data_IF_904375338776
#
_entry.id   IF_904375338776
#
_cell.length_a   1.000
_cell.length_b   1.000
_cell.length_c   1.000
_cell.angle_alpha   90.00
_cell.angle_beta   90.00
_cell.angle_gamma   90.00
#
_symmetry.space_group_name_H-M   'P 1'
#
loop_
_entity.id
_entity.type
_entity.pdbx_description
1 polymer ?
#
# COMPACT_ATOMS: atom_id res chain seq x y z
N UNK A 1 -16.07 41.94 -4.73
CA UNK A 1 -16.08 41.10 -5.44
C UNK A 1 -15.59 39.76 -4.55
N UNK A 2 -16.61 38.44 -4.45
CA UNK A 2 -16.36 37.48 -3.42
C UNK A 2 -15.33 36.72 -3.60
N UNK A 3 -14.62 36.59 -2.05
CA UNK A 3 -13.46 35.31 -2.70
C UNK A 3 -13.93 34.05 -2.71
N UNK A 4 -14.97 33.96 -2.23
CA UNK A 4 -15.76 32.68 -2.17
C UNK A 4 -16.26 32.09 -3.86
N UNK A 5 -16.79 33.02 -4.31
CA UNK A 5 -17.02 32.77 -5.92
C UNK A 5 -16.09 32.52 -7.07
N UNK A 6 -14.65 32.77 -6.30
CA UNK A 6 -13.61 32.45 -6.83
C UNK A 6 -12.98 30.89 -6.71
N UNK A 7 -13.74 30.31 -5.75
CA UNK A 7 -13.31 29.00 -5.68
C UNK A 7 -14.12 28.25 -5.94
N UNK A 8 -15.75 28.84 -6.47
CA UNK A 8 -16.42 28.18 -6.98
C UNK A 8 -16.27 27.84 -8.30
N UNK A 9 -15.54 28.64 -8.84
CA UNK A 9 -14.96 28.75 -10.58
C UNK A 9 -14.10 27.65 -10.95
N UNK A 10 -13.61 27.07 -9.41
CA UNK A 10 -12.43 26.37 -10.32
C UNK A 10 -13.16 24.78 -10.40
N UNK A 11 -13.20 24.19 -11.61
CA UNK A 11 -13.66 22.76 -11.85
C UNK A 11 -12.01 22.27 -11.80
N UNK A 12 -12.04 21.61 -10.77
CA UNK A 12 -11.02 20.58 -10.71
C UNK A 12 -11.33 19.08 -11.93
N UNK A 13 -10.53 18.91 -12.84
CA UNK A 13 -10.87 18.01 -13.48
C UNK A 13 -10.43 16.82 -12.62
N UNK A 14 -11.36 15.77 -12.60
CA UNK A 14 -10.41 14.70 -11.29
C UNK A 14 -9.76 13.78 -12.04
N UNK A 15 -9.89 13.37 -12.97
CA UNK A 15 -8.47 12.98 -14.51
C UNK A 15 -7.46 13.30 -14.34
N UNK A 16 -7.04 15.04 -13.53
CA UNK A 16 -5.75 15.64 -13.85
C UNK A 16 -5.37 14.53 -12.36
N UNK A 17 -5.52 13.88 -11.73
CA UNK A 17 -4.99 12.97 -9.96
C UNK A 17 -4.40 12.05 -10.84
N UNK A 18 -4.91 10.99 -12.07
CA UNK A 18 -4.73 9.67 -12.03
C UNK A 18 -3.90 9.73 -13.98
N UNK A 19 -3.01 8.61 -14.09
CA UNK A 19 -2.79 9.13 -15.11
C UNK A 19 -3.12 7.80 -16.26
N UNK A 20 -3.28 8.10 -17.95
CA UNK A 20 -3.81 7.89 -18.98
C UNK A 20 -4.22 6.09 -18.55
N UNK A 21 -2.94 5.55 -18.06
CA UNK A 21 -2.93 3.88 -17.88
C UNK A 21 -4.01 3.42 -16.69
N UNK A 22 -3.80 4.46 -15.50
CA UNK A 22 -5.38 4.13 -14.21
C UNK A 22 -6.86 4.51 -15.16
N UNK A 23 -6.51 5.83 -15.73
CA UNK A 23 -8.05 5.39 -16.63
C UNK A 23 -8.42 4.50 -17.87
N UNK A 24 -7.50 4.20 -18.30
CA UNK A 24 -7.36 2.81 -19.45
C UNK A 24 -8.36 1.88 -18.72
N UNK A 25 -7.22 1.55 -17.54
CA UNK A 25 -7.76 0.52 -16.45
C UNK A 25 -9.27 0.45 -15.85
N UNK A 26 -9.79 1.41 -15.10
CA UNK A 26 -10.80 2.06 -14.81
C UNK A 26 -11.93 2.34 -15.93
N UNK A 27 -11.56 2.43 -17.06
CA UNK A 27 -12.65 2.55 -18.12
C UNK A 27 -12.81 0.67 -18.45
N UNK A 28 -11.54 -0.03 -18.72
CA UNK A 28 -12.17 -1.55 -18.79
C UNK A 28 -12.63 -2.20 -17.92
N UNK A 29 -12.31 -1.45 -16.65
CA UNK A 29 -13.43 -2.55 -15.43
C UNK A 29 -14.76 -1.82 -15.30
N UNK A 30 -15.21 -0.68 -15.80
CA UNK A 30 -16.27 0.17 -16.18
C UNK A 30 -16.71 -0.88 -17.47
N UNK A 31 -16.72 -1.17 -18.11
CA UNK A 31 -17.02 -1.76 -19.53
C UNK A 31 -17.44 -3.36 -19.37
N UNK A 32 -16.48 -3.67 -18.33
CA UNK A 32 -16.80 -5.30 -18.12
C UNK A 32 -17.74 -5.52 -17.00
N UNK A 33 -17.87 -4.43 -16.19
CA UNK A 33 -19.27 -4.63 -15.00
C UNK A 33 -20.51 -4.15 -15.85
N UNK A 34 -20.60 -3.24 -16.74
CA UNK A 34 -21.55 -2.98 -17.66
C UNK A 34 -22.00 -4.10 -18.77
N UNK A 35 -21.09 -4.78 -19.18
CA UNK A 35 -21.49 -6.00 -19.80
C UNK A 35 -22.24 -7.54 -18.75
N UNK A 36 -21.83 -7.51 -18.07
CA UNK A 36 -22.03 -8.36 -17.10
C UNK A 36 -23.22 -7.93 -16.33
N UNK A 37 -23.83 -6.31 -15.97
CA UNK A 37 -24.97 -6.06 -15.60
C UNK A 37 -26.17 -6.28 -16.75
N UNK A 38 -25.48 -6.29 -18.35
CA UNK A 38 -26.54 -5.79 -19.28
C UNK A 38 -26.82 -7.51 -19.36
N UNK A 39 -26.21 -8.38 -19.33
CA UNK A 39 -26.50 -10.04 -19.67
C UNK A 39 -27.05 -10.44 -17.85
N UNK A 40 -27.31 -10.27 -17.21
CA UNK A 40 -28.16 -10.33 -15.82
C UNK A 40 -29.54 -9.78 -16.63
N UNK A 41 -29.63 -8.73 -17.25
CA UNK A 41 -30.38 -7.52 -17.43
C UNK A 41 -31.57 -8.18 -18.48
N UNK A 42 -30.89 -8.96 -19.36
CA UNK A 42 -31.27 -9.82 -20.37
C UNK A 42 -31.69 -11.35 -19.65
N UNK A 43 -31.12 -11.32 -18.92
CA UNK A 43 -31.95 -12.83 -18.16
C UNK A 43 -33.60 -12.39 -17.45
N UNK A 44 -32.72 -11.69 -16.55
CA UNK A 44 -34.15 -11.03 -16.10
C UNK A 44 -35.67 -10.72 -16.74
N UNK A 45 -35.35 -10.51 -17.90
CA UNK A 45 -36.25 -10.08 -19.17
C UNK A 45 -37.08 -11.37 -20.02
N UNK A 46 -36.26 -12.14 -20.07
CA UNK A 46 -36.54 -13.98 -20.15
C UNK A 46 -37.39 -14.35 -18.92
N UNK A 47 -36.92 -14.24 -17.92
CA UNK A 47 -37.59 -15.13 -16.92
C UNK A 47 -38.81 -14.28 -16.61
N UNK A 48 -39.57 -12.61 -16.91
CA UNK A 48 -40.35 -11.99 -16.97
C UNK A 48 -41.44 -12.57 -17.65
N UNK A 49 -40.74 -12.82 -19.46
CA UNK A 49 -41.52 -12.88 -20.58
C UNK A 49 -41.98 -14.26 -20.20
N UNK A 50 -41.51 -15.52 -19.65
CA UNK A 50 -41.84 -16.81 -19.72
C UNK A 50 -42.83 -17.08 -18.94
N UNK A 51 -44.00 -17.81 -20.11
CA UNK A 51 -45.41 -18.15 -19.63
C UNK A 51 -45.51 -19.10 -18.79
N UNK A 52 -44.72 -19.73 -18.38
CA UNK A 52 -44.64 -20.89 -17.45
C UNK A 52 -44.02 -20.58 -15.89
N UNK A 53 -43.46 -19.05 -15.58
CA UNK A 53 -43.30 -19.00 -13.98
C UNK A 53 -43.99 -19.12 -13.31
N UNK A 54 -43.62 -19.53 -12.33
CA UNK A 54 -44.10 -19.87 -10.97
C UNK A 54 -44.96 -21.09 -11.61
N UNK A 55 -45.24 -21.73 -12.29
CA UNK A 55 -45.17 -22.96 -12.62
C UNK A 55 -44.71 -24.72 -12.48
N UNK A 56 -43.33 -24.25 -13.00
CA UNK A 56 -42.16 -25.41 -12.46
C UNK A 56 -41.07 -25.06 -11.92
N UNK A 57 -40.83 -23.47 -11.76
CA UNK A 57 -40.04 -22.97 -10.96
C UNK A 57 -40.33 -21.62 -9.82
N UNK A 58 -39.85 -21.48 -8.74
CA UNK A 58 -40.14 -20.26 -8.26
C UNK A 58 -39.21 -18.66 -8.77
N UNK A 59 -40.10 -18.15 -9.78
CA UNK A 59 -39.63 -17.19 -10.57
C UNK A 59 -39.09 -16.10 -9.58
N UNK A 60 -39.65 -15.50 -8.75
CA UNK A 60 -39.62 -14.41 -7.75
C UNK A 60 -38.25 -14.97 -6.50
N UNK A 61 -37.91 -16.06 -6.33
CA UNK A 61 -36.30 -16.44 -5.69
C UNK A 61 -35.34 -16.11 -7.23
N UNK A 62 -35.67 -16.49 -8.22
CA UNK A 62 -34.59 -16.89 -9.09
C UNK A 62 -34.16 -15.17 -9.68
N UNK A 63 -35.44 -14.10 -9.65
CA UNK A 63 -35.25 -12.87 -9.44
C UNK A 63 -34.43 -11.83 -8.60
N UNK A 64 -34.46 -11.96 -7.74
CA UNK A 64 -34.36 -11.95 -6.21
C UNK A 64 -32.57 -12.21 -6.41
N UNK A 65 -32.20 -13.20 -6.99
CA UNK A 65 -30.93 -14.30 -6.84
C UNK A 65 -30.17 -13.38 -7.51
N UNK A 66 -30.75 -12.76 -8.87
CA UNK A 66 -29.87 -12.39 -9.96
C UNK A 66 -29.60 -10.90 -9.44
N UNK A 67 -30.81 -10.00 -9.06
CA UNK A 67 -30.39 -9.00 -8.56
C UNK A 67 -29.68 -8.24 -7.81
N UNK A 68 -29.46 -9.55 -6.48
CA UNK A 68 -28.59 -9.67 -5.70
C UNK A 68 -27.36 -10.26 -6.38
N UNK A 69 -26.91 -10.44 -7.35
CA UNK A 69 -25.95 -10.81 -7.93
C UNK A 69 -25.34 -9.56 -8.76
N UNK A 70 -25.95 -8.77 -9.36
CA UNK A 70 -26.04 -7.29 -10.02
C UNK A 70 -25.55 -6.74 -8.88
N UNK A 71 -26.07 -6.15 -8.05
CA UNK A 71 -25.30 -5.41 -7.08
C UNK A 71 -24.51 -5.80 -6.42
N UNK A 72 -23.66 -6.86 -6.10
CA UNK A 72 -22.46 -7.73 -5.74
C UNK A 72 -21.69 -7.24 -7.17
N UNK A 73 -22.25 -7.50 -8.23
CA UNK A 73 -21.32 -7.19 -9.43
C UNK A 73 -20.61 -5.64 -9.40
N UNK A 74 -21.35 -4.10 -8.94
CA UNK A 74 -21.23 -3.05 -8.84
C UNK A 74 -19.74 -2.62 -7.63
N UNK A 75 -20.69 -3.33 -6.42
CA UNK A 75 -19.52 -3.81 -5.43
C UNK A 75 -18.15 -4.18 -5.72
N UNK A 76 -18.10 -5.20 -6.55
CA UNK A 76 -16.61 -5.90 -7.08
C UNK A 76 -16.16 -4.79 -7.86
N UNK A 77 -16.61 -4.41 -8.97
CA UNK A 77 -16.45 -3.16 -9.46
C UNK A 77 -15.58 -2.29 -9.08
N UNK A 78 -16.22 -1.71 -8.05
CA UNK A 78 -15.80 -0.49 -6.97
C UNK A 78 -14.48 -0.82 -6.40
N UNK A 79 -14.41 -2.04 -5.66
CA UNK A 79 -13.37 -3.00 -4.97
C UNK A 79 -11.95 -3.19 -5.67
N UNK A 80 -12.88 -3.51 -7.39
CA UNK A 80 -11.14 -3.92 -8.16
C UNK A 80 -10.23 -2.49 -9.04
N UNK A 81 -11.64 -1.58 -8.70
CA UNK A 81 -10.71 -0.19 -8.95
C UNK A 81 -10.14 0.78 -7.78
N UNK A 82 -10.39 0.08 -6.36
CA UNK A 82 -10.02 0.64 -4.92
C UNK A 82 -8.70 -0.26 -5.27
N UNK A 83 -8.48 -1.69 -5.51
CA UNK A 83 -7.54 -2.38 -5.55
C UNK A 83 -6.20 -1.88 -6.21
N UNK A 84 -6.75 -1.60 -7.63
CA UNK A 84 -5.62 -1.09 -8.57
C UNK A 84 -4.68 0.26 -7.67
N UNK A 85 -5.65 1.09 -7.56
CA UNK A 85 -5.28 2.48 -6.82
C UNK A 85 -4.14 2.44 -5.54
N UNK A 86 -4.52 0.70 -4.42
CA UNK A 86 -3.98 0.98 -3.02
C UNK A 86 -2.44 -0.01 -4.16
N UNK A 87 -2.45 -0.65 -5.04
CA UNK A 87 -1.36 -1.54 -5.61
C UNK A 87 -0.51 -0.81 -6.26
N UNK A 88 -0.82 0.00 -7.17
CA UNK A 88 0.15 0.93 -8.05
C UNK A 88 0.48 1.59 -6.86
N UNK A 89 -0.20 2.74 -6.09
CA UNK A 89 0.69 4.05 -5.61
C UNK A 89 0.90 3.30 -3.76
N UNK A 90 0.59 2.08 -3.50
CA UNK A 90 1.33 1.70 -2.00
C UNK A 90 0.46 2.33 -1.29
N UNK A 91 -0.99 2.59 -1.18
CA UNK A 91 -1.72 3.87 -0.08
C UNK A 91 -2.65 2.66 0.40
N UNK A 92 -3.53 2.69 1.36
CA UNK A 92 -4.09 2.57 1.81
C UNK A 92 -5.85 3.09 1.93
N UNK A 93 -6.75 2.94 1.28
CA UNK A 93 -7.72 3.38 0.64
C UNK A 93 -9.15 2.59 1.61
N UNK A 94 -9.44 3.51 2.91
CA UNK A 94 -10.45 2.71 3.59
C UNK A 94 -12.15 2.38 2.68
N UNK A 95 -12.23 1.11 3.39
CA UNK A 95 -13.47 0.11 2.69
C UNK A 95 -14.97 1.26 2.26
N UNK A 96 -15.10 1.19 0.94
CA UNK A 96 -16.09 1.93 0.61
C UNK A 96 -17.28 1.63 1.27
N UNK A 97 -18.56 2.62 1.96
CA UNK A 97 -19.39 2.64 2.39
C UNK A 97 -20.59 1.47 2.48
N UNK A 98 -21.58 0.46 2.94
CA UNK A 98 -21.84 -0.44 3.25
C UNK A 98 -23.34 -0.19 1.85
N UNK A 99 -23.91 0.99 2.01
CA UNK A 99 -25.05 1.44 1.21
C UNK A 99 -24.23 1.21 -0.63
N UNK A 100 -22.71 1.17 -0.56
CA UNK A 100 -22.46 1.03 -2.58
C UNK A 100 -22.32 2.34 -3.38
N UNK A 101 -21.78 1.71 -4.00
CA UNK A 101 -22.04 2.68 -5.16
C UNK A 101 -23.22 2.30 -6.18
N UNK A 102 -24.01 2.66 -6.56
CA UNK A 102 -25.63 2.63 -7.35
C UNK A 102 -25.70 2.89 -8.86
N UNK A 103 -24.39 3.48 -9.18
CA UNK A 103 -24.23 3.57 -10.50
C UNK A 103 -22.56 2.70 -11.18
N UNK A 104 -22.68 1.97 -12.32
CA UNK A 104 -21.52 1.99 -13.03
C UNK A 104 -20.89 2.89 -13.24
N UNK A 105 -19.99 3.78 -12.74
CA UNK A 105 -19.12 5.05 -13.56
C UNK A 105 -18.28 5.07 -12.51
N UNK A 106 -16.67 4.87 -13.06
CA UNK A 106 -15.23 5.03 -12.62
C UNK A 106 -15.43 6.05 -12.15
N UNK A 107 -15.83 7.23 -12.70
CA UNK A 107 -15.55 8.52 -12.39
C UNK A 107 -15.84 8.62 -10.69
N UNK A 108 -17.50 8.69 -10.55
CA UNK A 108 -17.38 8.80 -9.36
C UNK A 108 -17.17 7.74 -8.18
N UNK A 109 -16.24 6.87 -8.49
CA UNK A 109 -15.76 5.78 -7.61
C UNK A 109 -14.06 6.29 -7.42
N UNK A 110 -13.39 6.83 -8.38
CA UNK A 110 -12.64 7.77 -8.23
C UNK A 110 -12.42 8.72 -7.67
N UNK A 111 -13.28 9.73 -7.56
CA UNK A 111 -13.90 11.00 -6.75
C UNK A 111 -13.70 10.84 -5.33
N UNK A 112 -14.44 9.28 -4.83
CA UNK A 112 -14.67 9.03 -3.43
C UNK A 112 -13.58 8.61 -2.95
N UNK A 113 -12.54 7.99 -4.18
CA UNK A 113 -11.42 7.73 -3.48
C UNK A 113 -10.13 8.79 -3.23
N UNK A 114 -10.32 9.83 -4.02
CA UNK A 114 -9.16 10.91 -3.87
C UNK A 114 -10.49 11.87 -2.61
N UNK A 115 -11.35 11.79 -2.22
CA UNK A 115 -11.75 12.67 -1.36
C UNK A 115 -11.40 11.68 0.38
N UNK A 116 -11.31 10.26 -0.06
CA UNK A 116 -10.59 9.22 1.59
C UNK A 116 -9.33 9.30 1.26
N UNK A 117 -8.39 10.19 0.42
CA UNK A 117 -7.22 10.10 0.81
C UNK A 117 -6.95 11.18 1.87
N UNK A 118 -7.79 12.13 1.83
CA UNK A 118 -7.83 13.46 3.22
C UNK A 118 -7.10 14.56 2.97
N UNK A 119 -7.66 14.85 1.36
CA UNK A 119 -6.41 16.04 0.81
C UNK A 119 -5.80 15.50 0.41
N UNK A 120 -4.79 14.24 0.53
CA UNK A 120 -3.46 14.18 -0.12
C UNK A 120 -3.45 13.52 -1.62
N UNK A 121 -2.72 13.65 -2.19
CA UNK A 121 -2.44 12.65 -3.31
C UNK A 121 -2.26 11.91 -2.97
N UNK A 122 -2.09 10.85 -4.38
CA UNK A 122 -1.63 9.24 -3.82
C UNK A 122 -0.22 9.19 -3.02
N UNK A 123 0.57 9.95 -3.65
CA UNK A 123 1.84 9.94 -3.62
C UNK A 123 2.24 10.47 -2.06
N UNK A 124 1.75 12.11 -1.81
CA UNK A 124 1.92 12.35 -0.81
C UNK A 124 1.46 11.15 0.35
N UNK A 125 0.37 10.36 -0.03
CA UNK A 125 -0.34 9.54 1.61
C UNK A 125 0.58 8.44 1.57
N UNK A 126 0.69 7.83 0.29
CA UNK A 126 1.49 6.83 0.66
C UNK A 126 3.56 7.38 1.11
N UNK A 127 3.75 8.33 0.81
CA UNK A 127 4.53 9.02 2.05
C UNK A 127 4.56 9.12 3.11
N UNK A 128 3.54 9.95 3.84
CA UNK A 128 2.97 9.47 5.15
C UNK A 128 2.66 8.58 5.67
N UNK A 129 2.09 7.18 4.74
CA UNK A 129 1.40 6.19 5.38
C UNK A 129 3.13 5.14 5.94
N UNK A 130 3.84 5.17 4.88
CA UNK A 130 5.62 4.34 4.86
C UNK A 130 6.58 5.05 5.68
N UNK A 131 6.55 6.51 6.14
CA UNK A 131 6.39 6.92 7.40
C UNK A 131 5.99 6.40 8.63
N UNK A 132 4.80 6.84 8.68
CA UNK A 132 3.97 6.46 10.06
C UNK A 132 3.86 5.11 10.37
N UNK A 133 4.11 3.33 9.16
CA UNK A 133 4.27 2.54 9.35
C UNK A 133 5.67 2.35 10.12
N UNK A 134 6.93 2.67 9.50
CA UNK A 134 8.05 2.72 10.10
C UNK A 134 8.19 2.80 11.50
N UNK A 135 7.61 4.57 11.75
CA UNK A 135 7.83 4.62 12.49
C UNK A 135 6.99 4.29 14.25
N UNK A 136 5.53 3.49 13.80
CA UNK A 136 5.24 2.44 14.93
C UNK A 136 6.62 1.25 15.47
N UNK A 137 7.54 0.67 14.42
CA UNK A 137 8.40 -0.32 14.96
C UNK A 137 9.85 0.86 15.81
N UNK A 138 9.50 2.07 15.55
CA UNK A 138 11.20 2.47 16.26
C UNK A 138 10.91 3.27 17.76
N UNK A 139 11.81 3.22 18.69
CA UNK A 139 12.11 3.30 19.92
C UNK A 139 13.13 3.52 20.13
N UNK A 140 12.65 5.55 20.33
CA UNK A 140 14.30 6.16 20.04
C UNK A 140 15.28 6.11 20.67
N UNK A 141 15.43 5.26 21.73
CA UNK A 141 16.62 5.06 22.86
C UNK A 141 17.57 3.63 21.95
N UNK A 142 17.07 3.15 21.00
CA UNK A 142 17.31 2.50 20.21
C UNK A 142 18.14 2.65 19.05
N UNK A 143 17.82 3.52 18.71
CA UNK A 143 18.46 4.51 17.30
C UNK A 143 20.11 5.32 17.27
N UNK A 144 21.29 4.70 16.99
CA UNK A 144 22.30 5.51 17.19
C UNK A 144 23.02 6.24 15.96
N UNK A 145 22.72 7.23 15.50
CA UNK A 145 23.23 7.49 14.31
C UNK A 145 25.13 8.07 14.87
N UNK A 146 26.26 7.16 14.01
CA UNK A 146 27.54 7.18 14.13
C UNK A 146 27.97 7.31 12.43
N UNK A 147 28.43 8.46 11.99
CA UNK A 147 28.84 9.26 10.66
C UNK A 147 27.47 8.16 9.53
N UNK A 148 28.65 7.44 8.55
CA UNK A 148 27.72 6.83 7.80
C UNK A 148 26.49 5.81 8.48
N UNK A 149 26.87 5.55 9.29
CA UNK A 149 26.10 4.27 10.03
C UNK A 149 25.05 4.61 11.19
N UNK A 150 23.93 3.53 10.74
CA UNK A 150 22.84 3.97 11.48
C UNK A 150 22.58 2.20 11.98
N UNK A 151 22.70 2.30 13.62
CA UNK A 151 21.80 1.15 14.22
C UNK A 151 20.86 0.93 15.09
N UNK A 152 20.16 0.40 14.89
CA UNK A 152 19.01 0.34 15.54
C UNK A 152 18.46 -0.78 16.03
N UNK A 153 18.69 -0.96 17.70
CA UNK A 153 19.01 -2.33 18.71
C UNK A 153 17.18 -2.91 18.58
N UNK A 154 16.98 -3.50 18.69
CA UNK A 154 16.02 -4.82 19.50
C UNK A 154 14.99 -4.55 18.49
N UNK A 155 15.21 -4.37 16.93
CA UNK A 155 14.53 -3.87 15.80
C UNK A 155 13.80 -5.33 15.07
N UNK A 156 14.73 -6.31 14.59
CA UNK A 156 14.42 -7.51 14.13
C UNK A 156 14.68 -8.72 14.31
N UNK A 157 13.50 -9.46 14.92
CA UNK A 157 13.66 -10.81 15.50
C UNK A 157 13.77 -11.80 14.80
N UNK A 158 15.13 -13.29 15.19
CA UNK A 158 15.18 -14.12 14.29
C UNK A 158 14.91 -15.16 15.67
N UNK A 159 14.78 -16.58 14.59
CA UNK A 159 15.23 -17.29 15.40
C UNK A 159 15.24 -18.54 14.70
N UNK A 160 16.34 -20.04 15.16
CA UNK A 160 16.91 -21.32 14.09
C UNK A 160 15.73 -21.66 13.57
N UNK A 161 16.30 -22.30 12.20
CA UNK A 161 15.42 -22.79 11.52
C UNK A 161 15.29 -24.49 11.84
N UNK A 162 14.76 -25.26 12.54
CA UNK A 162 13.78 -26.49 12.75
C UNK A 162 14.58 -27.06 12.17
N UNK A 163 14.37 -27.15 11.01
CA UNK A 163 14.62 -28.31 9.83
C UNK A 163 15.49 -28.20 9.36
N UNK A 164 16.80 -26.47 9.18
CA UNK A 164 18.10 -26.80 9.31
C UNK A 164 19.09 -26.17 9.69
N UNK A 165 20.04 -27.10 10.23
CA UNK A 165 21.07 -26.67 11.05
C UNK A 165 21.61 -25.50 10.42
N UNK A 166 22.19 -24.18 11.31
CA UNK A 166 22.82 -23.29 11.04
C UNK A 166 22.01 -22.14 10.37
N UNK A 167 20.46 -22.43 9.26
CA UNK A 167 19.65 -22.03 9.23
C UNK A 167 19.05 -20.78 9.94
N UNK A 168 18.63 -19.42 9.68
CA UNK A 168 17.46 -18.51 10.55
C UNK A 168 16.62 -18.66 9.93
N UNK A 169 15.08 -18.60 10.74
CA UNK A 169 14.03 -17.83 10.05
C UNK A 169 13.78 -16.62 10.57
N UNK A 170 13.47 -15.48 9.64
CA UNK A 170 12.83 -14.06 10.37
C UNK A 170 11.60 -14.77 10.87
N UNK A 171 11.50 -14.04 11.94
CA UNK A 171 10.12 -14.12 13.02
C UNK A 171 8.68 -13.51 12.20
N UNK A 172 9.06 -12.52 12.09
CA UNK A 172 8.11 -11.73 11.59
C UNK A 172 8.74 -10.67 10.34
N UNK A 173 8.15 -10.92 8.78
CA UNK A 173 8.83 -9.99 7.64
C UNK A 173 7.53 -8.46 7.26
N UNK A 174 7.54 -8.33 8.44
CA UNK A 174 6.45 -6.70 8.79
C UNK A 174 7.36 -5.70 8.43
N UNK A 175 8.12 -5.79 10.07
CA UNK A 175 8.91 -4.67 10.43
C UNK A 175 9.86 -4.73 9.55
N UNK A 176 10.55 -5.46 8.67
CA UNK A 176 11.77 -5.40 7.84
C UNK A 176 10.81 -4.87 6.29
N UNK A 177 9.74 -5.21 5.93
CA UNK A 177 9.13 -4.70 4.70
C UNK A 177 8.42 -3.37 4.71
N UNK A 178 8.31 -2.76 5.92
CA UNK A 178 8.27 -1.62 6.42
C UNK A 178 9.64 -0.44 6.25
N UNK A 179 10.66 -1.04 6.90
CA UNK A 179 12.05 -0.49 6.50
C UNK A 179 12.58 -0.63 5.12
N UNK A 180 11.82 -1.39 4.50
CA UNK A 180 12.64 -1.70 3.53
C UNK A 180 11.77 -0.44 2.15
N UNK A 181 10.32 -0.14 2.51
CA UNK A 181 10.00 0.55 2.08
C UNK A 181 10.19 2.21 2.10
N UNK A 182 10.87 2.30 3.93
CA UNK A 182 11.80 3.48 4.04
C UNK A 182 12.69 4.02 3.20
N UNK A 183 13.66 2.68 3.06
CA UNK A 183 14.85 2.76 2.31
C UNK A 183 14.85 2.94 0.85
N UNK A 184 14.03 2.59 0.03
CA UNK A 184 13.18 2.22 -0.91
C UNK A 184 12.95 3.70 -1.31
N UNK A 185 11.75 4.67 -0.58
CA UNK A 185 11.51 6.07 -0.77
C UNK A 185 12.70 6.97 -0.02
N UNK A 186 13.73 6.96 0.35
CA UNK A 186 14.71 7.58 0.55
C UNK A 186 15.32 7.59 -0.48
N UNK A 187 15.96 6.25 -0.91
CA UNK A 187 16.75 6.00 -2.55
C UNK A 187 16.25 7.01 -3.51
N UNK A 188 14.81 6.38 -3.32
CA UNK A 188 14.53 6.80 -5.37
C UNK A 188 12.76 7.72 -5.39
N UNK A 189 12.21 7.84 -4.05
CA UNK A 189 10.92 8.59 -3.96
C UNK A 189 9.99 7.35 -4.58
N UNK A 190 10.35 6.13 -4.83
CA UNK A 190 9.37 5.00 -4.73
C UNK A 190 8.18 4.74 -4.09
N UNK A 191 7.00 4.74 -3.80
CA UNK A 191 6.36 3.99 -3.48
C UNK A 191 6.41 2.49 -3.61
N UNK A 192 7.11 2.11 -4.36
CA UNK A 192 6.97 0.41 -4.68
C UNK A 192 8.28 -0.29 -4.17
N UNK A 193 8.23 -1.17 -3.85
CA UNK A 193 9.77 -1.90 -3.49
C UNK A 193 10.35 -2.77 -4.87
N UNK A 194 11.75 -2.11 -4.93
CA UNK A 194 12.45 -2.91 -6.02
C UNK A 194 12.62 -4.17 -5.44
N UNK A 195 12.74 -5.02 -6.67
CA UNK A 195 13.27 -6.71 -6.99
C UNK A 195 14.24 -7.03 -5.98
N UNK A 196 15.21 -6.73 -5.97
CA UNK A 196 16.10 -6.80 -4.82
C UNK A 196 15.62 -6.65 -3.41
N UNK A 197 15.63 -5.53 -2.93
CA UNK A 197 14.82 -5.90 -1.54
C UNK A 197 13.34 -6.57 -1.64
N UNK A 198 12.45 -7.04 -2.41
CA UNK A 198 11.49 -7.88 -2.61
C UNK A 198 12.25 -9.23 -2.50
N UNK A 199 12.90 -9.77 -3.07
CA UNK A 199 13.73 -10.85 -3.08
C UNK A 199 14.23 -11.09 -1.45
N UNK A 200 15.13 -10.32 -1.25
CA UNK A 200 15.68 -10.54 -0.10
C UNK A 200 14.70 -10.89 1.28
N UNK A 201 13.57 -10.07 0.90
CA UNK A 201 12.54 -10.43 2.29
C UNK A 201 11.71 -11.70 2.06
N UNK A 202 11.48 -12.07 0.94
CA UNK A 202 11.03 -13.63 0.21
C UNK A 202 11.59 -14.54 0.67
N UNK A 203 12.85 -14.79 1.02
CA UNK A 203 13.86 -15.64 1.61
C UNK A 203 13.93 -15.42 2.85
N UNK A 204 12.78 -16.31 3.32
CA UNK A 204 12.63 -16.24 4.74
C UNK A 204 13.66 -17.39 5.44
N UNK A 205 14.41 -17.89 5.26
CA UNK A 205 15.21 -19.09 5.87
C UNK A 205 16.33 -18.93 4.96
N UNK A 206 17.81 -18.59 5.73
CA UNK A 206 19.05 -18.42 5.23
C UNK A 206 19.84 -18.61 6.35
N UNK A 207 21.23 -19.11 6.03
CA UNK A 207 22.07 -19.94 6.69
C UNK A 207 23.31 -18.21 6.70
N UNK A 208 22.70 -17.01 5.84
CA UNK A 208 23.77 -15.55 5.33
C UNK A 208 23.27 -14.68 6.21
N UNK A 209 22.18 -14.74 6.77
CA UNK A 209 21.07 -13.55 7.67
C UNK A 209 22.09 -12.98 9.00
N UNK A 210 23.55 -13.16 9.13
CA UNK A 210 24.04 -12.17 9.53
C UNK A 210 25.22 -11.70 8.98
N UNK A 211 25.22 -11.92 7.75
CA UNK A 211 26.53 -11.06 7.22
C UNK A 211 25.65 -10.12 6.38
N UNK A 212 26.86 -9.28 6.00
CA UNK A 212 26.26 -8.06 5.31
C UNK A 212 25.48 -8.03 4.03
N UNK A 213 24.89 -7.59 3.50
CA UNK A 213 24.10 -7.36 2.54
C UNK A 213 24.49 -6.36 2.36
N UNK A 214 24.94 -6.20 0.64
CA UNK A 214 25.04 -5.23 0.01
C UNK A 214 23.92 -4.10 -1.07
N UNK A 215 23.71 -3.05 -1.04
CA UNK A 215 22.41 -3.20 -2.01
C UNK A 215 23.33 -2.57 -3.30
N UNK A 216 23.43 -3.21 -4.17
CA UNK A 216 24.76 -2.71 -5.97
C UNK A 216 23.00 -2.02 -6.45
N UNK A 217 21.55 -2.53 -6.78
CA UNK A 217 21.17 -1.02 -7.40
C UNK A 217 21.23 0.15 -6.44
N UNK A 218 21.09 0.60 -5.24
CA UNK A 218 21.30 1.25 -4.00
C UNK A 218 22.44 2.37 -4.25
N UNK A 219 22.06 3.69 -4.73
CA UNK A 219 23.30 4.88 -4.26
C UNK A 219 23.38 5.65 -2.81
N UNK A 220 22.65 5.85 -2.23
CA UNK A 220 22.40 6.08 -1.18
C UNK A 220 22.43 5.39 0.17
N UNK A 221 21.95 4.26 0.11
CA UNK A 221 21.75 3.09 0.78
C UNK A 221 23.04 2.43 0.29
N UNK A 222 24.23 1.97 1.45
CA UNK A 222 25.11 0.65 0.87
C UNK A 222 24.68 -0.54 1.24
N UNK A 223 25.05 -0.52 2.48
CA UNK A 223 24.46 -2.23 2.97
C UNK A 223 23.53 -2.19 4.30
N UNK A 224 22.79 -3.32 4.56
CA UNK A 224 22.39 -3.60 5.54
C UNK A 224 23.21 -5.14 6.49
N UNK A 225 22.91 -4.59 7.70
CA UNK A 225 23.32 -6.00 8.49
C UNK A 225 22.99 -6.31 9.61
N UNK A 226 22.54 -7.17 9.84
CA UNK A 226 21.06 -8.14 11.03
C UNK A 226 22.55 -8.85 11.64
N UNK A 227 21.88 -8.50 13.06
CA UNK A 227 23.14 -9.05 14.00
C UNK A 227 22.05 -10.29 15.06
N UNK A 228 22.49 -10.94 15.75
CA UNK A 228 21.72 -12.07 16.80
C UNK A 228 21.29 -11.86 18.36
N UNK A 229 21.80 -10.10 18.60
CA UNK A 229 20.58 -9.51 19.74
C UNK A 229 19.35 -9.02 18.58
N UNK A 230 18.92 -8.83 17.68
CA UNK A 230 18.19 -8.60 16.77
C UNK A 230 18.23 -6.92 16.57
N UNK A 231 19.42 -6.27 16.63
CA UNK A 231 20.11 -4.94 16.38
C UNK A 231 20.00 -5.33 14.63
N UNK A 232 19.92 -4.13 13.89
CA UNK A 232 20.69 -3.96 12.63
C UNK A 232 21.47 -2.50 12.69
N UNK A 233 22.16 -2.71 11.70
CA UNK A 233 22.76 -1.62 11.03
C UNK A 233 22.90 -1.75 9.42
N UNK A 234 22.49 -0.02 9.59
CA UNK A 234 22.66 0.71 8.14
C UNK A 234 23.51 1.81 7.88
N UNK A 235 24.26 1.14 6.75
CA UNK A 235 25.44 2.05 5.80
C UNK A 235 25.10 3.03 4.66
N UNK A 236 25.53 3.78 4.67
CA UNK A 236 24.62 5.38 3.72
C UNK A 236 26.00 5.35 3.03
N UNK A 237 25.91 6.27 2.05
CA UNK A 237 26.95 6.47 1.02
C UNK A 237 27.83 8.09 1.95
N UNK A 238 26.80 8.37 2.51
CA UNK A 238 27.59 10.09 3.59
C UNK A 238 26.71 10.21 4.98
N UNK A 239 26.99 11.00 5.51
CA UNK A 239 26.71 11.22 6.93
C UNK A 239 25.58 12.14 6.68
N UNK A 240 25.40 13.02 5.74
CA UNK A 240 24.43 13.76 5.48
C UNK A 240 23.03 12.45 5.10
N UNK A 241 23.10 11.77 4.19
CA UNK A 241 22.48 11.05 3.86
C UNK A 241 22.20 10.22 5.03
N UNK A 242 23.02 9.58 5.88
CA UNK A 242 22.24 8.78 7.14
C UNK A 242 21.57 9.54 8.45
N UNK A 243 22.15 10.96 8.47
CA UNK A 243 21.05 12.16 9.97
C UNK A 243 19.97 12.09 8.71
N UNK A 244 20.06 12.32 7.53
CA UNK A 244 18.55 12.79 6.49
C UNK A 244 17.81 11.42 6.55
N UNK A 245 18.15 10.12 6.48
CA UNK A 245 17.31 9.16 7.07
C UNK A 245 16.77 9.19 8.08
N UNK A 246 17.57 9.21 9.07
CA UNK A 246 17.36 9.04 10.86
C UNK A 246 16.36 10.02 11.01
N UNK A 247 16.35 11.18 10.89
CA UNK A 247 15.47 12.27 11.04
C UNK A 247 14.11 12.28 10.48
N UNK A 248 14.24 11.53 9.13
CA UNK A 248 12.56 11.55 8.38
C UNK A 248 11.72 10.26 8.70
N UNK A 249 12.78 9.44 9.03
CA UNK A 249 11.81 8.05 9.36
C UNK A 249 12.01 7.36 10.68
N UNK A 250 13.06 7.57 11.20
CA UNK A 250 13.52 6.89 12.75
C UNK A 250 13.30 7.86 13.84
N UNK A 251 12.28 8.60 13.52
CA UNK A 251 12.40 9.90 14.67
C UNK A 251 13.60 10.10 15.00
N UNK A 252 14.84 10.29 15.10
CA UNK A 252 15.47 10.82 15.21
C UNK A 252 15.72 12.45 15.50
N UNK A 253 16.01 12.65 16.84
CA UNK A 253 16.36 13.94 17.30
C UNK A 253 17.78 13.76 17.61
N UNK A 254 18.69 15.58 17.06
CA UNK A 254 20.08 15.15 18.24
C UNK A 254 19.53 15.63 19.41
N UNK A 255 18.84 16.10 20.01
CA UNK A 255 18.76 16.34 21.81
C UNK A 255 18.88 15.26 22.54
N UNK A 256 18.60 14.40 22.16
CA UNK A 256 18.60 12.80 22.82
C UNK A 256 20.34 12.36 23.20
N UNK A 257 21.19 13.03 22.62
CA UNK A 257 22.65 13.39 22.87
C UNK A 257 22.84 13.54 24.44
N UNK A 258 22.22 15.01 24.85
CA UNK A 258 22.82 15.58 26.13
C UNK A 258 22.29 15.04 27.21
N UNK A 259 21.45 13.89 27.11
CA UNK A 259 20.90 13.16 28.53
C UNK A 259 21.58 11.75 28.58
N UNK A 260 22.45 11.38 27.86
CA UNK A 260 23.35 10.01 28.34
C UNK A 260 24.48 10.05 28.65
N UNK A 261 25.04 11.34 28.74
CA UNK A 261 26.15 11.84 29.43
C UNK A 261 26.51 12.10 30.41
N UNK A 262 26.15 11.45 31.58
CA UNK A 262 26.43 11.36 33.33
C UNK A 262 26.41 10.17 33.69
#
# INVERSE_FOLDING_TARGET
MNLLSKFEEVKIDILEFIDAEDQTICKGLENECIRATESVDSVLTLLDLNPFKNQYYNNWELVKQLESGKKGMIIKFANDIKKHFESKYNVTIFPFDAEGFKKIDYVEIVDDIIARLGGFDFKEKAYLEIKKNIEKNIYLPHVNVKNINIRIKSFIAFEPAIFKVGFWNLKSDRTLKELFYALEYFESKSVTLRKELDAFRFNNSRDDWFEPFIFESMTKIREIKFFKNNSIQLKFDSNASAIEFAKTFLKYSESVLVNSGV
#
